data_IF_673554557437
#
_entry.id   IF_673554557437
#
_cell.length_a   1.000
_cell.length_b   1.000
_cell.length_c   1.000
_cell.angle_alpha   90.00
_cell.angle_beta   90.00
_cell.angle_gamma   90.00
#
_symmetry.space_group_name_H-M   'P 1'
#
loop_
_entity.id
_entity.type
_entity.pdbx_description
1 polymer ?
#
# COMPACT_ATOMS: atom_id res chain seq x y z
N UNK A 1 6.07 -13.62 -31.89
CA UNK A 1 6.19 -12.69 -30.79
C UNK A 1 4.89 -12.10 -30.87
N UNK A 2 3.45 -11.74 -30.11
CA UNK A 2 2.58 -11.14 -30.51
C UNK A 2 2.92 -10.16 -30.03
N UNK A 3 2.84 -9.10 -30.95
CA UNK A 3 3.21 -7.52 -30.81
C UNK A 3 2.47 -7.23 -29.50
N UNK A 4 2.18 -7.65 -28.55
CA UNK A 4 1.50 -6.77 -27.45
C UNK A 4 1.13 -5.00 -27.99
N UNK A 5 -0.17 -4.61 -28.25
CA UNK A 5 -0.34 -3.17 -28.83
C UNK A 5 0.25 -1.96 -27.61
N UNK A 6 0.08 -2.90 -26.31
CA UNK A 6 0.84 -2.28 -25.29
C UNK A 6 -0.38 -1.36 -24.26
N UNK A 7 -1.60 -1.11 -24.99
CA UNK A 7 -2.59 -1.08 -24.00
C UNK A 7 -3.76 -1.79 -23.50
N UNK A 8 -3.42 -1.99 -22.33
CA UNK A 8 -4.70 -2.89 -21.66
C UNK A 8 -5.84 -2.05 -20.85
N UNK A 9 -7.08 -2.03 -21.18
CA UNK A 9 -8.01 -1.25 -20.58
C UNK A 9 -9.43 -2.24 -20.07
N UNK A 10 -8.91 -2.09 -18.55
CA UNK A 10 -10.15 -3.62 -17.46
C UNK A 10 -9.14 -5.07 -18.60
N UNK A 11 -8.23 -4.79 -18.31
CA UNK A 11 -7.98 -6.52 -18.66
C UNK A 11 -8.01 -6.83 -20.36
N UNK A 12 -8.72 -6.26 -21.35
CA UNK A 12 -8.61 -6.13 -22.61
C UNK A 12 -7.30 -5.42 -23.29
N UNK A 13 -6.56 -6.03 -23.52
CA UNK A 13 -5.91 -5.73 -24.52
C UNK A 13 -6.06 -5.33 -26.18
N UNK A 14 -6.08 -3.87 -26.76
CA UNK A 14 -6.95 -3.48 -27.37
C UNK A 14 -6.34 -4.42 -28.45
N UNK A 15 -5.26 -4.85 -28.91
CA UNK A 15 -4.78 -6.13 -29.88
C UNK A 15 -5.68 -7.18 -30.43
N UNK A 16 -6.06 -7.41 -29.06
CA UNK A 16 -7.04 -8.70 -29.54
C UNK A 16 -8.09 -7.88 -30.23
N UNK A 17 -8.84 -6.37 -30.48
CA UNK A 17 -9.43 -6.31 -31.48
C UNK A 17 -9.20 -5.76 -32.46
N UNK A 18 -7.99 -6.03 -32.78
CA UNK A 18 -7.38 -5.69 -34.50
C UNK A 18 -6.75 -3.89 -34.29
N UNK A 19 -6.51 -3.45 -33.24
CA UNK A 19 -6.20 -2.31 -33.11
C UNK A 19 -4.97 -2.29 -32.88
N UNK A 20 -3.80 -1.12 -33.62
CA UNK A 20 -2.83 -0.69 -33.47
C UNK A 20 -2.43 0.54 -32.60
N UNK A 21 -1.88 1.07 -31.59
CA UNK A 21 -1.53 2.89 -31.56
C UNK A 21 -0.42 2.93 -32.35
N UNK A 22 -0.69 3.87 -33.32
CA UNK A 22 0.25 4.91 -34.18
C UNK A 22 1.25 5.75 -33.13
N UNK A 23 1.20 6.46 -32.23
CA UNK A 23 1.15 7.76 -31.50
C UNK A 23 0.65 7.55 -30.23
N UNK A 24 1.61 8.78 -29.00
CA UNK A 24 0.99 8.64 -27.85
C UNK A 24 1.16 7.82 -26.77
N UNK A 25 2.14 6.89 -26.52
CA UNK A 25 2.16 5.78 -25.68
C UNK A 25 2.22 6.51 -24.72
N UNK A 26 3.04 7.68 -24.47
CA UNK A 26 3.28 8.33 -23.00
C UNK A 26 2.50 9.08 -22.62
N UNK A 27 2.20 8.59 -21.31
CA UNK A 27 1.54 9.66 -20.57
C UNK A 27 2.47 10.71 -19.88
N UNK A 28 2.09 11.87 -20.47
CA UNK A 28 2.79 12.97 -19.91
C UNK A 28 2.73 12.87 -18.14
N UNK A 29 3.59 13.81 -17.47
CA UNK A 29 4.12 13.68 -15.89
C UNK A 29 2.79 15.01 -15.81
N UNK A 30 2.33 14.43 -14.53
CA UNK A 30 0.81 15.28 -14.07
C UNK A 30 1.82 17.10 -13.84
N UNK A 31 0.85 18.21 -14.16
CA UNK A 31 0.88 19.17 -13.89
C UNK A 31 1.10 19.38 -12.39
N UNK A 32 1.97 20.19 -11.68
CA UNK A 32 1.49 20.69 -10.31
C UNK A 32 0.49 21.84 -10.16
N UNK A 33 -0.26 21.92 -8.88
CA UNK A 33 -1.17 22.76 -8.80
C UNK A 33 -0.63 23.81 -8.29
N UNK A 34 -0.58 25.17 -9.06
CA UNK A 34 -0.03 25.96 -8.10
C UNK A 34 -0.91 27.22 -7.88
N UNK A 35 -0.93 27.67 -6.34
CA UNK A 35 -1.50 28.45 -5.79
C UNK A 35 -1.15 30.26 -5.65
N UNK A 36 -0.88 30.92 -6.24
CA UNK A 36 -0.18 31.87 -6.10
C UNK A 36 -0.77 33.32 -5.91
N UNK A 37 -0.60 34.58 -4.80
CA UNK A 37 -1.43 35.41 -4.51
C UNK A 37 -0.41 36.61 -4.56
N UNK A 38 -1.04 37.54 -5.67
CA UNK A 38 -0.75 38.69 -5.93
C UNK A 38 -1.41 39.19 -4.85
N UNK A 39 -0.37 40.09 -4.01
CA UNK A 39 -0.41 41.20 -2.93
C UNK A 39 -0.42 42.70 -3.49
N UNK A 40 -1.39 43.74 -3.35
CA UNK A 40 -1.01 44.76 -4.01
C UNK A 40 -0.26 45.85 -3.17
N UNK A 41 1.22 46.43 -3.89
CA UNK A 41 1.72 47.27 -3.48
C UNK A 41 3.01 46.27 -2.67
N UNK A 42 2.76 44.65 -2.69
CA UNK A 42 4.52 44.44 -2.65
C UNK A 42 5.15 43.88 -3.78
N UNK A 43 6.10 43.83 -3.85
CA UNK A 43 7.02 42.84 -5.05
C UNK A 43 6.73 41.33 -4.79
N UNK A 44 6.59 41.01 -5.90
CA UNK A 44 6.57 39.60 -6.11
C UNK A 44 5.23 38.56 -5.58
N UNK A 45 4.94 37.81 -5.63
CA UNK A 45 3.57 36.65 -5.17
C UNK A 45 3.51 35.99 -4.66
N UNK A 46 2.85 35.72 -3.01
CA UNK A 46 2.98 34.33 -2.24
C UNK A 46 2.74 33.43 -2.82
N UNK A 47 3.57 32.35 -2.81
CA UNK A 47 2.93 31.29 -3.12
C UNK A 47 2.71 29.98 -2.03
N UNK A 48 1.73 29.61 -2.23
CA UNK A 48 0.40 29.27 -1.09
C UNK A 48 0.42 27.31 -1.87
N UNK A 49 1.66 26.84 -2.76
CA UNK A 49 1.43 25.90 -3.61
C UNK A 49 1.68 24.58 -2.59
N UNK A 50 2.49 24.38 -1.57
CA UNK A 50 2.52 23.59 -0.40
C UNK A 50 1.87 23.74 0.96
N UNK A 51 0.68 24.88 0.80
CA UNK A 51 0.03 25.55 2.31
C UNK A 51 -0.18 23.84 2.98
N UNK A 52 -0.64 23.12 2.16
CA UNK A 52 -1.46 22.26 2.66
C UNK A 52 -0.69 20.83 3.21
N UNK A 53 0.78 21.12 3.35
CA UNK A 53 2.00 20.18 3.44
C UNK A 53 2.50 19.22 2.30
N UNK A 54 2.10 19.34 0.95
CA UNK A 54 2.32 18.57 -0.09
C UNK A 54 1.77 19.64 -1.07
N UNK A 55 2.24 18.86 -2.50
CA UNK A 55 2.02 19.81 -4.07
C UNK A 55 1.02 18.38 -4.15
N UNK A 56 -0.25 19.15 -4.70
CA UNK A 56 -1.10 18.35 -5.12
C UNK A 56 -1.23 19.15 -6.67
N UNK A 57 -1.47 17.61 -7.60
CA UNK A 57 -0.97 17.71 -8.96
C UNK A 57 -2.87 17.85 -10.21
N UNK A 58 -2.15 17.48 -11.49
CA UNK A 58 -3.75 18.02 -12.12
C UNK A 58 -3.65 16.45 -13.26
N UNK A 59 -4.68 16.58 -13.70
CA UNK A 59 -5.12 15.27 -14.02
C UNK A 59 -3.95 15.15 -15.38
N UNK A 60 -3.93 14.14 -15.61
CA UNK A 60 -3.11 14.02 -16.83
C UNK A 60 -3.63 13.88 -18.24
N UNK A 61 -3.48 14.58 -19.45
CA UNK A 61 -4.20 14.34 -20.67
C UNK A 61 -3.70 13.85 -21.70
N UNK A 62 -3.66 12.61 -22.52
CA UNK A 62 -3.05 12.20 -23.24
C UNK A 62 -4.26 11.78 -24.88
N UNK A 63 -4.13 11.84 -25.79
CA UNK A 63 -4.57 11.29 -27.20
C UNK A 63 -4.05 10.71 -27.78
N UNK A 64 -4.65 9.09 -27.41
CA UNK A 64 -3.88 7.87 -28.09
C UNK A 64 -4.64 7.61 -29.57
N UNK A 65 -3.83 7.44 -30.76
CA UNK A 65 -4.11 7.30 -31.95
C UNK A 65 -4.35 6.13 -32.42
N UNK A 66 -5.76 5.15 -32.24
CA UNK A 66 -5.80 4.07 -32.84
C UNK A 66 -5.84 3.17 -34.20
N UNK A 67 -5.22 2.59 -34.65
CA UNK A 67 -5.74 2.37 -35.74
C UNK A 67 -5.99 0.44 -36.08
N UNK A 68 -7.41 0.51 -36.86
CA UNK A 68 -7.32 -0.72 -38.03
C UNK A 68 -7.30 -0.85 -39.01
N UNK A 69 -7.22 -1.45 -40.04
CA UNK A 69 -7.53 -2.36 -40.81
C UNK A 69 -8.80 -3.02 -41.22
N UNK A 70 -10.28 -1.67 -41.70
CA UNK A 70 -11.40 -2.49 -41.93
C UNK A 70 -11.51 -3.11 -43.40
N UNK A 71 -12.08 -3.92 -43.79
CA UNK A 71 -12.51 -3.85 -45.15
C UNK A 71 -13.62 -2.91 -45.90
N UNK A 72 -14.89 -3.13 -44.92
CA UNK A 72 -15.68 -2.15 -45.19
C UNK A 72 -16.16 -0.92 -44.17
N UNK A 73 -16.76 0.10 -44.29
CA UNK A 73 -17.16 0.95 -43.62
C UNK A 73 -18.35 0.20 -42.74
N UNK A 74 -19.30 -0.64 -42.51
CA UNK A 74 -19.58 -1.79 -41.83
C UNK A 74 -19.01 -1.82 -40.33
N UNK A 75 -17.79 -2.93 -41.10
CA UNK A 75 -16.95 -3.40 -40.38
C UNK A 75 -16.18 -2.45 -39.16
N UNK A 76 -15.78 -1.20 -40.12
CA UNK A 76 -14.97 -0.42 -39.14
C UNK A 76 -15.84 0.67 -37.99
N UNK A 77 -17.68 0.39 -38.42
CA UNK A 77 -18.54 1.12 -37.26
C UNK A 77 -19.33 0.00 -36.25
N UNK A 78 -18.80 -1.17 -36.43
CA UNK A 78 -19.16 -2.60 -35.88
C UNK A 78 -18.03 -2.32 -34.66
N UNK A 79 -16.50 -2.13 -35.22
CA UNK A 79 -15.14 -2.07 -34.22
C UNK A 79 -15.50 -0.79 -33.48
N UNK A 80 -16.11 0.64 -34.21
CA UNK A 80 -16.12 2.15 -33.37
C UNK A 80 -17.47 1.46 -31.85
N UNK A 81 -18.54 0.74 -32.51
CA UNK A 81 -19.14 0.45 -31.41
C UNK A 81 -19.05 -0.23 -30.26
N UNK A 82 -18.14 -1.31 -30.51
CA UNK A 82 -17.46 -1.95 -29.57
C UNK A 82 -16.79 -1.52 -28.50
N UNK A 83 -15.66 -0.83 -28.81
CA UNK A 83 -14.51 0.43 -28.59
C UNK A 83 -15.56 1.24 -27.74
N UNK A 84 -16.82 1.92 -28.45
CA UNK A 84 -17.56 3.07 -27.34
C UNK A 84 -18.10 2.07 -26.39
N UNK A 85 -18.71 1.28 -26.68
CA UNK A 85 -19.14 0.32 -25.26
C UNK A 85 -17.78 -0.23 -24.33
N UNK A 86 -16.71 -0.47 -24.85
CA UNK A 86 -15.69 -0.78 -23.70
C UNK A 86 -15.28 0.70 -22.77
N UNK A 87 -15.27 1.65 -23.59
CA UNK A 87 -14.06 3.14 -23.38
C UNK A 87 -15.15 4.11 -22.74
N UNK A 88 -15.89 4.89 -23.82
CA UNK A 88 -16.52 5.92 -23.94
C UNK A 88 -17.01 6.36 -22.53
N UNK A 89 -16.90 7.53 -22.57
CA UNK A 89 -17.61 8.13 -21.87
C UNK A 89 -17.32 7.54 -19.67
N UNK A 90 -16.56 6.26 -19.76
CA UNK A 90 -16.38 5.41 -18.73
C UNK A 90 -14.78 5.97 -18.35
N UNK A 91 -15.16 5.69 -16.98
CA UNK A 91 -13.67 5.94 -16.08
C UNK A 91 -13.26 4.11 -15.85
N UNK A 92 -11.84 4.14 -16.61
CA UNK A 92 -11.03 2.44 -17.02
C UNK A 92 -9.87 2.44 -15.79
N UNK A 93 -9.32 1.55 -15.19
CA UNK A 93 -8.06 1.00 -15.06
C UNK A 93 -7.48 0.91 -16.48
N UNK A 94 -6.42 0.98 -16.68
CA UNK A 94 -5.37 0.86 -17.80
C UNK A 94 -3.94 0.64 -17.79
N UNK A 95 -3.31 -0.23 -18.62
CA UNK A 95 -1.95 -0.62 -17.86
C UNK A 95 -1.03 -0.18 -19.83
N UNK A 96 0.10 0.39 -19.71
CA UNK A 96 0.73 0.81 -20.64
C UNK A 96 2.06 0.27 -20.76
N UNK A 97 2.24 -0.89 -22.00
CA UNK A 97 2.98 -1.81 -22.43
C UNK A 97 5.02 -1.35 -22.08
N UNK A 98 4.88 0.40 -22.12
CA UNK A 98 5.98 0.93 -21.65
C UNK A 98 6.14 1.15 -20.31
N UNK A 99 5.25 1.31 -19.43
CA UNK A 99 5.16 1.31 -18.28
C UNK A 99 5.25 0.02 -17.98
N UNK A 100 5.34 -0.83 -17.12
CA UNK A 100 5.04 -2.70 -17.07
C UNK A 100 5.07 -2.46 -15.44
N UNK A 101 4.14 -2.82 -14.88
CA UNK A 101 4.07 -3.17 -13.12
C UNK A 101 3.22 -1.90 -12.69
N UNK A 102 2.70 -1.07 -13.39
CA UNK A 102 2.21 -0.09 -13.51
C UNK A 102 0.74 -0.13 -13.75
N UNK A 103 -0.55 -0.04 -13.18
CA UNK A 103 -1.68 0.32 -13.49
C UNK A 103 -2.36 1.68 -13.17
N UNK A 104 -3.02 2.37 -14.46
CA UNK A 104 -3.43 4.01 -14.16
C UNK A 104 -4.81 3.93 -14.05
N UNK A 105 -5.56 5.03 -13.68
CA UNK A 105 -6.95 5.01 -13.74
C UNK A 105 -7.52 6.23 -14.10
N UNK A 106 -8.54 6.46 -15.15
CA UNK A 106 -8.36 7.68 -16.46
C UNK A 106 -9.60 7.38 -16.72
N UNK A 107 -10.36 8.27 -17.38
CA UNK A 107 -12.12 8.53 -18.14
C UNK A 107 -11.45 8.50 -19.39
N UNK A 108 -11.94 7.58 -20.32
CA UNK A 108 -11.99 7.99 -21.72
C UNK A 108 -12.75 8.40 -22.63
N UNK A 109 -12.17 9.09 -23.96
CA UNK A 109 -13.38 9.74 -24.65
C UNK A 109 -12.90 9.23 -26.17
N UNK A 110 -13.77 8.18 -26.50
CA UNK A 110 -13.17 7.88 -27.92
C UNK A 110 -14.11 9.39 -28.92
N UNK A 111 -12.75 9.40 -30.20
CA UNK A 111 -13.38 10.79 -30.83
C UNK A 111 -13.91 9.76 -32.39
N UNK A 112 -14.34 10.78 -33.47
CA UNK A 112 -14.43 10.48 -34.49
C UNK A 112 -13.71 9.60 -35.14
N UNK A 113 -13.67 8.83 -35.85
CA UNK A 113 -13.07 8.24 -36.52
C UNK A 113 -12.46 8.92 -38.28
N UNK A 114 -11.56 8.81 -38.42
CA UNK A 114 -11.16 9.58 -39.84
C UNK A 114 -11.05 8.04 -41.08
N UNK A 115 -10.56 8.00 -42.34
CA UNK A 115 -10.83 7.22 -43.05
C UNK A 115 -10.07 7.95 -44.44
N UNK A 116 -8.63 7.39 -44.86
CA UNK A 116 -7.78 7.50 -45.86
C UNK A 116 -8.51 6.88 -47.45
N UNK A 117 -9.24 7.72 -48.05
CA UNK A 117 -9.55 7.46 -49.01
C UNK A 117 -8.75 6.63 -50.04
N UNK A 118 -9.13 5.10 -50.08
CA UNK A 118 -8.17 4.50 -51.10
C UNK A 118 -7.57 3.56 -50.43
N UNK A 119 -7.68 3.50 -48.89
CA UNK A 119 -7.11 2.31 -48.29
C UNK A 119 -8.41 1.78 -47.59
N UNK A 120 -7.69 0.85 -46.46
CA UNK A 120 -8.40 -0.17 -45.62
C UNK A 120 -8.25 0.28 -44.24
N UNK A 121 -7.51 1.75 -43.93
CA UNK A 121 -6.64 2.03 -42.86
C UNK A 121 -7.78 2.91 -42.04
N UNK A 122 -8.37 2.58 -41.02
CA UNK A 122 -8.85 3.34 -40.40
C UNK A 122 -8.38 3.79 -38.85
N UNK A 123 -8.74 5.17 -38.51
CA UNK A 123 -7.81 5.55 -37.53
C UNK A 123 -8.72 6.47 -36.17
N UNK A 124 -8.71 6.28 -34.79
CA UNK A 124 -9.97 6.67 -33.98
C UNK A 124 -9.28 7.14 -33.09
N UNK A 125 -9.52 8.54 -32.55
CA UNK A 125 -8.15 9.21 -31.64
C UNK A 125 -9.39 8.88 -29.90
N UNK A 126 -8.29 8.29 -29.23
CA UNK A 126 -9.09 7.84 -28.07
C UNK A 126 -8.52 8.43 -27.24
N UNK A 127 -8.61 9.99 -26.38
CA UNK A 127 -8.57 10.76 -24.98
C UNK A 127 -8.75 10.18 -24.06
N UNK A 128 -7.59 10.27 -23.46
CA UNK A 128 -7.79 9.79 -21.75
C UNK A 128 -7.76 10.90 -21.02
N UNK A 129 -8.37 10.91 -19.73
CA UNK A 129 -8.02 11.88 -18.54
C UNK A 129 -7.81 11.06 -17.41
N UNK A 130 -6.60 10.87 -17.26
CA UNK A 130 -6.24 10.25 -15.92
C UNK A 130 -5.68 11.00 -14.71
N UNK A 131 -5.99 10.40 -13.72
CA UNK A 131 -6.00 10.49 -12.22
C UNK A 131 -3.83 10.67 -12.17
N UNK A 132 -3.54 11.55 -11.67
CA UNK A 132 -2.07 11.95 -11.45
C UNK A 132 -1.37 10.96 -11.20
N UNK A 133 -1.75 10.09 -10.03
CA UNK A 133 -0.67 8.97 -9.88
C UNK A 133 -0.98 7.86 -10.43
N UNK A 134 -0.32 6.82 -10.79
CA UNK A 134 -0.50 5.30 -11.01
C UNK A 134 -0.07 4.39 -9.87
N UNK A 135 -0.98 3.38 -9.52
CA UNK A 135 -0.77 2.36 -9.04
C UNK A 135 -0.22 1.29 -9.40
N UNK A 136 0.83 0.73 -8.14
CA UNK A 136 1.63 -0.14 -8.63
C UNK A 136 0.60 -1.60 -9.13
N UNK A 137 1.14 -2.51 -10.00
CA UNK A 137 0.17 -3.90 -9.72
C UNK A 137 0.83 -4.74 -8.84
N UNK A 138 -0.32 -5.45 -7.98
CA UNK A 138 -0.09 -6.23 -7.13
C UNK A 138 -0.29 -5.28 -5.84
N UNK A 139 -1.00 -3.83 -5.88
CA UNK A 139 -1.24 -2.98 -4.96
C UNK A 139 -3.02 -3.57 -4.83
N UNK A 140 -3.65 -3.68 -3.74
CA UNK A 140 -2.54 -2.91 -2.50
C UNK A 140 -1.85 -3.97 -1.83
N UNK A 141 -0.43 -3.61 -1.25
CA UNK A 141 0.79 -3.79 -0.82
C UNK A 141 0.06 -4.46 0.57
N UNK A 142 0.57 -5.37 1.12
CA UNK A 142 0.13 -6.51 2.07
C UNK A 142 1.35 -6.67 3.06
N UNK A 143 1.89 -6.23 3.93
CA UNK A 143 2.31 -7.03 4.84
C UNK A 143 1.97 -7.77 6.19
N UNK A 144 2.06 -9.01 6.37
CA UNK A 144 2.15 -9.71 7.42
C UNK A 144 3.35 -9.80 8.65
N UNK A 145 2.33 -10.10 9.64
CA UNK A 145 3.37 -9.87 10.61
C UNK A 145 2.67 -11.39 11.43
N UNK A 146 4.10 -12.13 11.19
CA UNK A 146 3.70 -13.24 12.33
C UNK A 146 4.14 -13.75 13.44
N UNK A 147 4.77 -12.51 14.22
CA UNK A 147 5.42 -12.69 15.32
C UNK A 147 4.90 -12.03 16.93
N UNK A 148 5.11 -12.69 18.11
CA UNK A 148 5.33 -12.23 19.68
C UNK A 148 5.56 -10.97 19.45
N UNK A 149 5.20 -10.13 20.12
CA UNK A 149 5.65 -8.84 20.77
C UNK A 149 6.09 -7.71 19.29
N UNK A 150 7.01 -6.78 19.93
CA UNK A 150 7.28 -6.14 18.75
C UNK A 150 8.16 -5.96 17.62
N UNK A 151 7.63 -5.71 16.55
CA UNK A 151 8.51 -6.10 14.85
C UNK A 151 8.56 -4.68 13.82
N UNK A 152 9.18 -4.38 13.67
CA UNK A 152 9.61 -2.88 12.97
C UNK A 152 9.37 -3.31 11.73
N UNK A 153 8.88 -2.82 11.33
CA UNK A 153 8.97 -2.81 9.83
C UNK A 153 9.07 -1.68 8.74
N UNK A 154 9.86 -2.17 7.49
CA UNK A 154 9.91 -0.71 6.68
C UNK A 154 9.04 -0.70 5.46
N UNK A 155 8.41 0.36 5.58
CA UNK A 155 7.42 0.39 4.01
C UNK A 155 7.63 1.26 3.28
N UNK A 156 7.96 0.81 1.90
CA UNK A 156 8.73 1.50 0.91
C UNK A 156 6.92 2.12 0.38
N UNK A 157 6.90 3.58 0.41
CA UNK A 157 5.72 4.70 -0.08
C UNK A 157 5.94 5.40 -1.32
N UNK A 158 5.63 5.44 -2.40
CA UNK A 158 5.59 6.00 -3.51
C UNK A 158 5.46 7.49 -3.43
N UNK A 159 5.40 8.25 -4.26
CA UNK A 159 5.39 9.97 -4.54
C UNK A 159 4.31 10.50 -3.36
N UNK A 160 3.30 9.45 -3.51
CA UNK A 160 1.70 9.87 -2.71
C UNK A 160 1.66 9.11 -1.16
N UNK A 161 2.08 10.32 -0.54
CA UNK A 161 1.43 9.75 1.17
C UNK A 161 0.46 8.77 1.25
N UNK A 162 0.11 8.30 1.90
CA UNK A 162 -0.50 7.11 2.50
C UNK A 162 -1.00 6.93 3.11
N UNK A 163 -2.23 6.79 4.25
CA UNK A 163 -2.72 5.85 5.35
C UNK A 163 -3.17 5.07 5.35
N UNK A 164 -2.64 3.78 5.77
CA UNK A 164 -2.25 2.51 5.91
C UNK A 164 -3.98 2.18 6.67
N UNK A 165 -3.91 0.95 6.15
CA UNK A 165 -5.06 -0.12 6.77
C UNK A 165 -4.51 -1.16 7.69
N UNK A 166 -4.62 -1.17 9.18
CA UNK A 166 -3.81 -1.90 9.74
C UNK A 166 -5.39 -2.65 10.72
N UNK A 167 -4.86 -3.98 10.49
CA UNK A 167 -6.15 -4.93 11.04
C UNK A 167 -5.03 -5.53 11.82
N UNK A 168 -5.22 -5.56 13.26
CA UNK A 168 -4.82 -6.35 13.87
C UNK A 168 -5.98 -7.44 14.86
N UNK A 169 -5.22 -8.80 15.44
CA UNK A 169 -6.41 -9.72 16.10
C UNK A 169 -6.25 -9.43 17.84
N UNK A 170 -5.51 -8.68 17.91
CA UNK A 170 -5.23 -7.98 19.29
C UNK A 170 -4.86 -6.82 19.72
N UNK A 171 -5.62 -6.38 20.77
CA UNK A 171 -4.89 -5.23 21.28
C UNK A 171 -3.88 -4.71 21.21
N UNK A 172 -3.16 -4.13 20.46
CA UNK A 172 -1.81 -3.68 19.78
C UNK A 172 -1.23 -2.18 19.65
N UNK A 173 -0.31 -1.91 19.67
CA UNK A 173 0.68 -0.91 19.97
C UNK A 173 1.27 -0.35 18.55
N UNK A 174 0.94 0.29 17.92
CA UNK A 174 1.51 0.71 16.68
C UNK A 174 1.95 2.06 17.09
N UNK A 175 3.41 2.17 16.38
CA UNK A 175 4.53 3.40 16.50
C UNK A 175 5.10 3.72 15.12
N UNK A 176 4.61 5.35 15.52
CA UNK A 176 5.48 6.00 13.92
C UNK A 176 5.99 7.19 14.22
N UNK A 177 7.43 7.30 14.01
CA UNK A 177 7.73 8.85 13.85
C UNK A 177 7.64 9.47 15.53
N UNK A 178 7.92 8.47 16.56
CA UNK A 178 7.71 8.88 17.94
C UNK A 178 6.00 8.75 18.59
N UNK A 179 5.25 8.89 17.42
CA UNK A 179 3.95 8.88 17.83
C UNK A 179 3.55 7.38 17.99
N UNK A 180 2.44 7.36 19.40
CA UNK A 180 1.73 5.04 19.43
C UNK A 180 0.39 5.68 19.20
N UNK A 181 -0.17 4.67 19.22
CA UNK A 181 -1.76 4.63 19.13
C UNK A 181 -2.03 2.78 19.22
N UNK A 182 -2.96 2.82 20.44
CA UNK A 182 -3.62 1.65 20.50
C UNK A 182 -4.79 1.46 19.84
N UNK A 183 -4.39 -0.13 19.18
CA UNK A 183 -5.58 -0.60 18.07
C UNK A 183 -6.37 -2.05 19.07
N UNK A 184 -7.48 -1.70 18.85
CA UNK A 184 -8.16 -2.44 19.24
C UNK A 184 -8.37 -3.92 18.46
N UNK A 185 -8.72 -4.78 18.39
CA UNK A 185 -8.89 -6.00 17.71
C UNK A 185 -9.70 -5.47 16.13
N UNK A 186 -9.32 -5.98 15.55
CA UNK A 186 -9.77 -5.69 13.75
C UNK A 186 -9.50 -4.64 12.51
N UNK A 187 -10.03 -4.38 11.71
CA UNK A 187 -9.39 -3.35 10.88
C UNK A 187 -9.47 -1.89 11.17
N UNK A 188 -8.50 -1.12 11.19
CA UNK A 188 -8.75 0.24 11.82
C UNK A 188 -7.95 1.43 10.52
N UNK A 189 -8.04 2.37 10.92
CA UNK A 189 -7.34 3.05 9.94
C UNK A 189 -7.30 4.40 10.54
N UNK A 190 -5.63 4.53 11.30
CA UNK A 190 -5.05 5.50 12.29
C UNK A 190 -5.28 6.97 11.37
N UNK A 191 -6.22 8.06 11.72
CA UNK A 191 -6.39 9.15 11.04
C UNK A 191 -4.92 10.16 10.71
N UNK A 192 -4.05 10.07 11.37
CA UNK A 192 -3.14 10.88 12.19
C UNK A 192 -1.82 10.28 11.47
N UNK A 193 -1.79 8.66 10.98
CA UNK A 193 -0.78 7.69 10.57
C UNK A 193 -0.70 8.26 8.87
N UNK A 194 0.00 9.04 8.37
CA UNK A 194 0.77 9.24 7.16
C UNK A 194 2.02 8.73 7.03
N UNK A 195 2.18 7.90 6.26
CA UNK A 195 3.39 7.42 5.67
C UNK A 195 3.43 8.37 4.16
N UNK A 196 5.11 8.93 4.49
CA UNK A 196 5.36 9.88 3.54
C UNK A 196 5.92 9.38 2.48
N UNK A 197 6.48 10.06 1.25
CA UNK A 197 7.48 9.12 0.34
C UNK A 197 8.60 8.85 0.91
N UNK A 198 9.22 7.17 0.34
CA UNK A 198 10.18 7.33 0.67
C UNK A 198 9.96 5.86 1.90
N UNK A 199 11.43 5.35 2.14
CA UNK A 199 10.91 4.05 3.30
C UNK A 199 10.13 4.52 4.73
N UNK A 200 9.58 3.96 5.42
CA UNK A 200 8.71 4.58 6.80
C UNK A 200 9.04 3.35 7.51
N UNK A 201 9.29 3.99 8.79
CA UNK A 201 9.35 3.03 9.86
C UNK A 201 8.51 2.76 10.95
N UNK A 202 7.44 1.28 10.70
CA UNK A 202 6.53 0.98 11.59
C UNK A 202 6.41 0.23 12.41
N UNK A 203 6.64 0.41 13.56
CA UNK A 203 6.50 -0.21 14.92
C UNK A 203 5.52 -0.90 15.42
N UNK A 204 4.74 -2.19 14.98
CA UNK A 204 3.92 -2.91 15.53
C UNK A 204 4.18 -4.06 16.78
N UNK A 205 3.42 -3.75 18.16
CA UNK A 205 4.04 -4.15 18.83
C UNK A 205 2.62 -5.20 19.46
N UNK A 206 1.96 -6.50 19.14
CA UNK A 206 1.05 -7.07 18.93
C UNK A 206 0.76 -7.28 20.94
N UNK A 207 1.83 -7.41 21.29
CA UNK A 207 1.75 -7.61 22.87
C UNK A 207 2.22 -6.35 23.65
N UNK A 208 1.53 -5.30 23.70
CA UNK A 208 2.01 -3.71 24.62
C UNK A 208 1.66 -4.12 25.96
N UNK A 209 3.09 -4.10 27.02
CA UNK A 209 3.21 -4.24 28.13
C UNK A 209 4.14 -5.51 28.01
N UNK A 210 4.43 -6.54 27.14
CA UNK A 210 4.70 -7.90 27.67
C UNK A 210 6.49 -7.19 27.29
N UNK A 211 7.17 -6.50 26.46
CA UNK A 211 8.54 -6.43 26.29
C UNK A 211 9.10 -7.33 25.18
N UNK A 212 10.12 -6.79 25.06
CA UNK A 212 11.11 -8.14 24.11
C UNK A 212 12.30 -8.67 24.82
N UNK A 213 11.81 -8.72 26.46
CA UNK A 213 12.54 -9.61 27.07
C UNK A 213 12.59 -10.88 27.41
N UNK A 214 13.57 -11.70 26.84
CA UNK A 214 13.94 -13.17 26.42
C UNK A 214 14.55 -13.46 28.43
N UNK A 215 13.84 -14.80 28.41
CA UNK A 215 14.01 -15.53 29.55
C UNK A 215 15.15 -15.30 30.38
N UNK A 216 16.08 -15.11 29.81
CA UNK A 216 17.45 -14.82 29.83
C UNK A 216 18.26 -13.73 31.25
N UNK A 217 17.39 -12.77 30.23
CA UNK A 217 17.38 -11.38 30.93
C UNK A 217 16.49 -10.92 32.06
N UNK A 218 15.09 -11.73 32.04
CA UNK A 218 14.86 -12.18 33.57
C UNK A 218 15.47 -12.40 34.50
N UNK A 219 16.19 -14.04 34.45
CA UNK A 219 17.07 -14.92 35.30
C UNK A 219 18.47 -14.15 35.89
N UNK A 220 19.16 -13.19 34.81
CA UNK A 220 20.42 -12.61 35.05
C UNK A 220 20.32 -11.56 36.29
N UNK A 221 19.38 -11.30 36.48
CA UNK A 221 18.73 -9.99 37.91
C UNK A 221 18.99 -10.66 39.23
N UNK A 222 18.97 -11.92 39.64
CA UNK A 222 19.19 -12.30 40.35
C UNK A 222 19.53 -14.31 40.23
N UNK A 223 20.93 -14.30 40.33
CA UNK A 223 21.42 -15.89 39.51
C UNK A 223 21.28 -16.37 40.70
N UNK A 224 20.99 -15.98 42.25
CA UNK A 224 20.69 -17.07 42.86
C UNK A 224 19.14 -17.40 43.32
N UNK A 225 17.99 -16.81 42.82
CA UNK A 225 16.76 -17.35 42.84
C UNK A 225 16.59 -18.50 42.01
N UNK A 226 16.26 -19.80 43.32
CA UNK A 226 15.44 -20.92 43.28
C UNK A 226 14.12 -20.80 42.65
N UNK A 227 13.89 -21.25 41.09
CA UNK A 227 12.35 -21.24 41.15
C UNK A 227 11.33 -21.68 42.48
N UNK A 228 11.66 -22.36 43.52
CA UNK A 228 11.06 -22.84 44.64
C UNK A 228 10.73 -21.67 45.03
N UNK A 229 11.40 -20.14 45.17
CA UNK A 229 11.29 -19.29 45.90
C UNK A 229 10.92 -18.40 45.23
N UNK A 230 10.26 -18.28 43.95
CA UNK A 230 9.59 -17.36 42.63
C UNK A 230 8.17 -17.80 42.32
N UNK A 231 7.94 -19.19 42.80
CA UNK A 231 6.87 -19.81 41.75
C UNK A 231 5.42 -19.03 42.51
N UNK A 232 5.27 -18.24 43.75
CA UNK A 232 3.94 -17.44 43.91
C UNK A 232 4.06 -16.16 43.74
N UNK A 233 5.54 -15.86 43.22
CA UNK A 233 5.53 -14.42 42.50
C UNK A 233 4.70 -14.40 41.33
N UNK A 234 4.07 -12.85 40.93
CA UNK A 234 3.82 -12.38 40.08
C UNK A 234 5.10 -11.91 39.03
N UNK A 235 4.74 -11.96 37.80
CA UNK A 235 6.07 -11.94 37.02
C UNK A 235 6.12 -10.21 36.93
N UNK A 236 5.48 -9.33 36.96
CA UNK A 236 5.35 -7.92 37.45
C UNK A 236 6.12 -7.66 39.29
N UNK A 237 6.11 -8.76 39.85
CA UNK A 237 6.98 -8.70 40.97
C UNK A 237 8.74 -9.19 40.53
N UNK A 238 8.61 -9.91 39.58
CA UNK A 238 10.22 -10.08 39.45
C UNK A 238 10.89 -9.68 38.24
N UNK A 239 10.49 -9.17 37.28
CA UNK A 239 11.09 -8.25 36.94
C UNK A 239 11.14 -6.81 37.15
N UNK A 240 12.71 -6.46 37.51
CA UNK A 240 12.89 -5.00 37.90
C UNK A 240 12.58 -4.29 36.71
N UNK A 241 11.30 -3.93 36.44
CA UNK A 241 11.46 -2.42 35.72
C UNK A 241 9.53 -2.15 35.94
N UNK A 242 9.49 -0.78 35.59
CA UNK A 242 8.55 -0.07 35.60
C UNK A 242 6.70 -0.12 34.94
N UNK A 243 7.12 -1.53 34.25
CA UNK A 243 5.93 -2.17 33.58
C UNK A 243 5.21 -3.15 34.12
N UNK A 244 4.21 -2.46 34.43
CA UNK A 244 3.29 -4.09 35.00
C UNK A 244 2.87 -4.93 33.99
N UNK A 245 3.88 -5.90 33.91
CA UNK A 245 3.27 -7.09 33.06
C UNK A 245 2.24 -8.10 33.95
N UNK A 246 1.17 -7.61 33.07
CA UNK A 246 -0.24 -8.65 33.44
C UNK A 246 -0.07 -9.80 32.91
N UNK A 247 0.41 -10.95 33.35
CA UNK A 247 0.51 -11.92 32.85
C UNK A 247 -1.06 -12.87 33.29
N UNK A 248 -1.41 -13.21 32.61
CA UNK A 248 -2.73 -13.84 33.21
C UNK A 248 -2.38 -15.44 32.88
N UNK A 249 -1.25 -15.93 32.48
CA UNK A 249 -1.01 -16.88 32.77
C UNK A 249 -0.03 -17.61 33.98
N UNK A 250 -0.08 -18.87 34.83
CA UNK A 250 0.25 -19.10 35.74
C UNK A 250 1.20 -19.92 35.26
N UNK A 251 2.21 -20.21 36.00
CA UNK A 251 3.41 -21.18 35.92
C UNK A 251 3.12 -22.65 35.88
N UNK A 252 1.86 -23.15 36.32
CA UNK A 252 1.04 -24.29 36.89
C UNK A 252 0.60 -24.56 35.05
N UNK A 253 1.15 -24.03 34.07
CA UNK A 253 0.58 -24.29 33.23
C UNK A 253 1.40 -24.99 32.03
N UNK A 254 3.19 -24.62 32.82
CA UNK A 254 4.28 -25.06 32.19
C UNK A 254 5.27 -26.26 32.83
N UNK A 255 4.62 -26.44 34.00
CA UNK A 255 5.38 -27.82 35.31
C UNK A 255 5.66 -28.14 34.76
N UNK A 256 6.31 -28.99 33.11
CA UNK A 256 6.41 -30.08 32.33
C UNK A 256 7.82 -29.67 31.54
N UNK A 257 7.81 -28.60 31.57
CA UNK A 257 9.09 -27.16 30.67
C UNK A 257 10.40 -27.63 31.61
N UNK A 258 11.62 -27.50 30.99
CA UNK A 258 12.92 -26.98 31.64
C UNK A 258 13.24 -25.77 31.57
N UNK A 259 14.26 -24.90 32.59
CA UNK A 259 14.64 -23.77 31.99
C UNK A 259 15.33 -23.69 30.75
N UNK A 260 16.36 -24.72 30.44
CA UNK A 260 16.85 -24.72 29.15
C UNK A 260 16.39 -24.91 27.80
N UNK A 261 14.64 -24.98 27.91
CA UNK A 261 14.12 -25.35 27.21
C UNK A 261 13.27 -23.73 26.79
N UNK A 262 13.54 -23.25 27.66
CA UNK A 262 12.74 -21.62 27.98
C UNK A 262 13.84 -20.61 27.06
N UNK A 263 15.12 -21.03 27.71
CA UNK A 263 16.36 -20.07 27.49
C UNK A 263 16.06 -19.16 26.29
N UNK A 264 15.61 -19.88 25.08
CA UNK A 264 15.65 -18.92 24.00
C UNK A 264 14.28 -18.59 23.55
N UNK A 265 13.36 -18.64 24.03
CA UNK A 265 11.92 -18.06 23.59
C UNK A 265 11.75 -16.67 24.67
N UNK A 266 11.43 -15.56 23.69
CA UNK A 266 10.62 -14.68 24.55
C UNK A 266 9.40 -15.14 25.31
N UNK A 267 9.24 -14.25 26.13
CA UNK A 267 8.61 -14.51 27.08
C UNK A 267 6.99 -14.62 27.27
N UNK A 268 6.56 -13.42 25.95
CA UNK A 268 5.16 -13.63 25.49
C UNK A 268 4.49 -14.93 24.92
N UNK A 269 6.05 -15.64 24.17
CA UNK A 269 5.82 -17.21 23.97
C UNK A 269 5.62 -17.98 24.77
N UNK A 270 6.07 -18.22 26.10
CA UNK A 270 6.21 -18.75 27.14
C UNK A 270 4.83 -18.64 27.64
N UNK A 271 4.29 -17.51 28.06
CA UNK A 271 3.34 -17.18 28.58
C UNK A 271 2.07 -17.51 27.98
N UNK A 272 2.01 -17.31 26.80
CA UNK A 272 0.63 -17.53 25.92
C UNK A 272 0.47 -18.60 25.34
N UNK A 273 1.35 -19.42 25.27
CA UNK A 273 1.91 -20.78 24.31
C UNK A 273 2.03 -20.51 22.95
N UNK A 274 2.37 -19.69 22.55
CA UNK A 274 2.58 -19.08 21.30
C UNK A 274 4.09 -19.40 20.79
N UNK A 275 4.03 -20.41 20.06
CA UNK A 275 4.63 -21.23 18.96
C UNK A 275 4.80 -20.24 17.95
N UNK A 276 6.46 -20.26 17.70
CA UNK A 276 6.54 -19.51 16.27
C UNK A 276 6.04 -20.57 15.20
N UNK A 277 4.92 -20.06 14.70
CA UNK A 277 3.97 -20.97 13.88
C UNK A 277 2.27 -20.87 13.73
N UNK A 278 1.66 -20.08 15.02
CA UNK A 278 0.83 -19.65 15.23
C UNK A 278 -0.04 -18.76 14.18
N UNK A 279 -0.88 -18.73 13.14
CA UNK A 279 -1.85 -17.78 12.51
C UNK A 279 -1.19 -16.65 13.18
N UNK A 280 -0.73 -15.53 12.95
CA UNK A 280 -0.80 -14.14 13.34
C UNK A 280 -0.37 -12.88 13.26
N UNK A 281 -1.01 -12.27 12.88
CA UNK A 281 -1.50 -11.21 14.19
C UNK A 281 -1.57 -9.64 13.38
N UNK A 282 -1.25 -9.15 12.34
CA UNK A 282 -0.75 -7.68 12.08
C UNK A 282 -1.24 -7.97 10.66
N UNK A 283 -1.77 -7.55 9.80
CA UNK A 283 -1.82 -6.55 8.51
C UNK A 283 -1.69 -5.18 8.67
N UNK A 284 -0.60 -4.74 7.81
CA UNK A 284 -0.50 -3.55 7.00
C UNK A 284 -0.73 -3.19 5.61
N UNK A 285 -1.97 -3.17 5.22
CA UNK A 285 -1.80 -2.70 3.58
C UNK A 285 -2.38 -1.54 2.73
N UNK A 286 -1.88 -0.82 2.30
CA UNK A 286 -1.98 0.14 1.71
C UNK A 286 -1.85 0.25 0.17
N UNK A 287 -2.15 1.57 -0.81
CA UNK A 287 -2.31 0.95 -2.56
C UNK A 287 -0.44 1.87 -2.21
N UNK A 288 0.19 1.34 -3.09
CA UNK A 288 1.33 1.76 -3.12
C UNK A 288 1.54 2.81 -4.93
N UNK A 289 1.29 4.02 -4.68
CA UNK A 289 0.90 5.37 -5.38
C UNK A 289 2.22 6.11 -6.11
N UNK A 290 2.78 6.25 -6.88
CA UNK A 290 3.63 7.24 -7.74
C UNK A 290 3.34 8.15 -9.00
N UNK A 291 4.00 8.93 -9.08
CA UNK A 291 3.67 9.64 -10.28
C UNK A 291 3.67 9.32 -12.00
#
# INVERSE_FOLDING_TARGET
VRQTNGLTIDGHDLGDMGLVILDGFELPLPEPKTYVVDVPGSDGVIDLTEFAGDIAYQQRSQTFTLMASCLTDRTAQVLQTSLARLVHGRRKTFALGQDPGWTYTGRFALGTPTHDSGTTVWTWPLTVSADPYKTRDGSPLTWLINAAGGVELTLPVGRRRVCPTIEVQRESLVTHNGKSWTLEPGASKIRDLWLEWGDNDLLIDTYPGYGNAVWSDVAGTDASAVWASIKDKRWSAVAAGDSPLQVPDTWENHAGETWDSLGSKRWVEVAHGITSGDEYSAYVQYDYQDL
#
